data_IF_744711540617
#
_entry.id   IF_744711540617
#
_cell.length_a   1.000
_cell.length_b   1.000
_cell.length_c   1.000
_cell.angle_alpha   90.00
_cell.angle_beta   90.00
_cell.angle_gamma   90.00
#
_symmetry.space_group_name_H-M   'P 1'
#
loop_
_entity.id
_entity.type
_entity.pdbx_description
1 polymer ?
#
# COMPACT_ATOMS: atom_id res chain seq x y z
N UNK A 1 -16.48 -10.32 -0.65
CA UNK A 1 -16.43 -8.39 -1.25
C UNK A 1 -15.89 -8.76 -2.13
N UNK A 2 -14.98 -8.92 -3.18
CA UNK A 2 -14.93 -8.40 -4.53
C UNK A 2 -15.72 -9.29 -5.31
N UNK A 3 -16.23 -10.58 -4.86
CA UNK A 3 -17.04 -11.23 -5.66
C UNK A 3 -18.21 -10.83 -6.23
N UNK A 4 -18.78 -10.19 -5.00
CA UNK A 4 -20.29 -9.67 -4.71
C UNK A 4 -20.37 -8.21 -5.79
N UNK A 5 -19.07 -7.62 -5.34
CA UNK A 5 -19.50 -6.63 -6.41
C UNK A 5 -19.12 -6.92 -8.06
N UNK A 6 -18.59 -7.63 -8.55
CA UNK A 6 -18.63 -8.29 -10.10
C UNK A 6 -20.00 -8.62 -10.19
N UNK A 7 -20.76 -9.87 -9.35
CA UNK A 7 -21.92 -10.00 -9.52
C UNK A 7 -22.89 -9.17 -9.62
N UNK A 8 -23.13 -8.08 -8.77
CA UNK A 8 -23.50 -6.70 -9.06
C UNK A 8 -23.44 -5.86 -9.91
N UNK A 9 -22.39 -5.89 -10.72
CA UNK A 9 -21.90 -4.89 -11.84
C UNK A 9 -20.71 -3.67 -11.74
N UNK A 10 -21.01 -3.80 -10.04
CA UNK A 10 -20.47 -2.26 -9.38
C UNK A 10 -18.47 -2.83 -9.42
N UNK A 11 -17.81 -3.74 -9.92
CA UNK A 11 -16.33 -3.88 -9.73
C UNK A 11 -15.66 -2.75 -10.08
N UNK A 12 -16.33 -2.22 -11.03
CA UNK A 12 -15.40 -0.98 -11.86
C UNK A 12 -15.55 0.46 -11.56
N UNK A 13 -16.39 0.45 -10.30
CA UNK A 13 -16.57 1.36 -9.67
C UNK A 13 -16.14 1.90 -8.19
N UNK A 14 -15.28 0.75 -7.55
CA UNK A 14 -14.51 -0.01 -6.53
C UNK A 14 -13.75 -0.24 -6.34
N UNK A 15 -12.36 0.63 -5.51
CA UNK A 15 -11.49 0.04 -5.45
C UNK A 15 -10.88 -0.20 -3.72
N UNK A 16 -10.29 -1.30 -3.51
CA UNK A 16 -10.40 -1.77 -2.22
C UNK A 16 -8.49 -1.19 -1.88
N UNK A 17 -8.12 -0.49 -0.88
CA UNK A 17 -7.00 -0.27 -0.55
C UNK A 17 -6.55 -0.89 1.00
N UNK A 18 -5.95 -1.50 1.82
CA UNK A 18 -5.30 -1.94 3.04
C UNK A 18 -3.88 -1.17 3.41
N UNK A 19 -4.29 -0.31 4.19
CA UNK A 19 -2.89 -0.04 5.08
C UNK A 19 -2.83 -0.35 6.63
N UNK A 20 -1.69 -0.36 6.86
CA UNK A 20 -1.44 -0.89 8.77
C UNK A 20 -0.53 0.08 8.96
N UNK A 21 -0.63 0.79 10.13
CA UNK A 21 0.48 1.61 10.85
C UNK A 21 1.89 0.46 11.10
N UNK A 22 1.19 -0.44 11.52
CA UNK A 22 2.21 -1.50 12.01
C UNK A 22 2.40 -2.67 10.89
N UNK A 23 3.95 -2.63 11.02
CA UNK A 23 4.30 -3.96 10.05
C UNK A 23 4.84 -4.93 11.27
N UNK A 24 5.99 -5.56 10.57
CA UNK A 24 6.62 -6.88 11.74
C UNK A 24 7.97 -6.40 11.98
N UNK A 25 9.07 -6.77 12.55
CA UNK A 25 10.16 -7.01 12.53
C UNK A 25 10.65 -8.31 11.75
N UNK A 26 11.91 -8.21 11.22
CA UNK A 26 12.49 -9.61 10.71
C UNK A 26 12.63 -10.74 12.02
N UNK A 27 13.13 -10.11 13.14
CA UNK A 27 13.79 -10.83 14.07
C UNK A 27 12.27 -11.21 15.17
N UNK A 28 12.76 -12.88 15.28
CA UNK A 28 11.61 -13.52 16.50
C UNK A 28 12.37 -12.92 17.72
N UNK A 29 10.89 -12.22 18.82
CA UNK A 29 10.55 -12.13 19.92
C UNK A 29 11.26 -12.75 20.62
N UNK A 30 11.00 -12.79 22.11
CA UNK A 30 10.93 -13.61 23.21
C UNK A 30 9.66 -14.50 23.37
N UNK A 31 8.44 -14.55 22.44
CA UNK A 31 7.52 -14.88 22.56
C UNK A 31 7.17 -16.03 21.50
N UNK A 32 8.38 -16.18 20.56
CA UNK A 32 8.31 -17.20 19.36
C UNK A 32 7.13 -16.78 18.20
N UNK A 33 7.23 -15.34 18.46
CA UNK A 33 6.33 -13.97 17.74
C UNK A 33 7.60 -13.20 16.67
N UNK A 34 7.13 -11.86 16.41
CA UNK A 34 7.91 -11.14 16.22
C UNK A 34 7.46 -9.91 16.71
N UNK A 35 7.74 -8.57 16.91
CA UNK A 35 7.23 -7.37 17.27
C UNK A 35 7.03 -6.06 16.07
N UNK A 36 6.48 -5.62 16.86
CA UNK A 36 5.56 -4.52 15.80
C UNK A 36 7.16 -4.06 14.69
N UNK A 37 6.92 -3.43 14.02
CA UNK A 37 7.64 -2.93 12.97
C UNK A 37 7.08 -1.64 12.25
N UNK A 38 7.96 -1.12 11.03
CA UNK A 38 7.34 0.17 10.55
C UNK A 38 6.99 -0.31 9.02
N UNK A 39 7.24 -1.05 8.36
CA UNK A 39 7.41 -2.11 7.28
C UNK A 39 6.05 -2.64 6.90
N UNK A 40 4.90 -2.68 5.60
CA UNK A 40 3.93 -3.66 5.26
C UNK A 40 3.65 -3.67 4.21
N UNK A 41 3.18 -4.51 3.51
CA UNK A 41 2.12 -4.88 2.18
C UNK A 41 0.98 -4.38 2.67
N UNK A 42 1.44 -2.69 0.99
CA UNK A 42 -0.43 -2.80 0.98
C UNK A 42 -0.67 -3.38 -0.27
N UNK A 43 -2.45 -3.75 -0.35
CA UNK A 43 -2.88 -4.29 -1.17
C UNK A 43 -3.98 -3.44 -1.94
N UNK A 44 -3.68 -3.09 -3.13
CA UNK A 44 -4.42 -2.55 -4.04
C UNK A 44 -5.42 -3.28 -4.75
N UNK A 45 -6.79 -3.44 -4.86
CA UNK A 45 -7.46 -4.65 -5.26
C UNK A 45 -8.42 -4.35 -5.94
N UNK A 46 -9.35 -4.78 -7.19
CA UNK A 46 -10.15 -4.71 -7.82
C UNK A 46 -10.10 -4.80 -9.62
N UNK A 47 -11.27 -4.38 -10.35
CA UNK A 47 -11.03 -4.53 -11.74
C UNK A 47 -10.30 -3.06 -12.21
N UNK A 48 -9.89 -1.86 -11.77
CA UNK A 48 -9.36 -1.08 -11.93
C UNK A 48 -8.10 -1.24 -11.46
N UNK A 49 -7.79 -1.78 -10.88
CA UNK A 49 -6.22 -2.13 -9.83
C UNK A 49 -5.20 -2.23 -11.17
N UNK A 50 -3.68 -2.27 -11.20
CA UNK A 50 -2.93 -2.57 -12.08
C UNK A 50 -2.08 -3.86 -11.38
N UNK A 51 -2.55 -4.94 -12.12
CA UNK A 51 -1.93 -6.07 -11.32
C UNK A 51 -0.43 -6.40 -11.51
N UNK A 52 0.01 -6.94 -10.37
CA UNK A 52 1.57 -7.22 -10.06
C UNK A 52 1.66 -6.61 -8.47
N UNK A 53 3.89 -6.68 -8.10
CA UNK A 53 4.00 -6.17 -7.04
C UNK A 53 4.74 -4.79 -7.59
N UNK A 54 4.03 -3.73 -6.95
CA UNK A 54 4.99 -2.44 -7.25
C UNK A 54 5.59 -2.25 -5.96
N UNK A 55 6.81 -1.34 -6.65
CA UNK A 55 7.22 -0.70 -5.49
C UNK A 55 8.31 -1.94 -6.08
N UNK A 56 9.99 -1.18 -4.64
CA UNK A 56 10.80 -2.39 -4.52
C UNK A 56 11.26 -3.02 -3.43
N UNK A 57 11.42 -4.59 -3.26
CA UNK A 57 11.56 -5.84 -2.61
C UNK A 57 12.18 -4.76 -1.85
N UNK A 58 12.08 -5.49 -0.56
CA UNK A 58 12.91 -4.52 0.74
C UNK A 58 14.07 -5.88 0.96
N UNK A 59 15.67 -5.10 1.54
CA UNK A 59 16.52 -6.04 1.99
C UNK A 59 16.34 -6.43 3.38
N UNK A 60 16.00 -7.71 4.06
CA UNK A 60 15.93 -8.20 4.90
C UNK A 60 17.26 -8.01 5.82
N UNK A 61 18.17 -7.92 5.20
CA UNK A 61 19.20 -8.00 6.35
C UNK A 61 19.76 -6.12 6.40
N UNK A 62 19.31 -5.25 5.75
CA UNK A 62 19.12 -3.80 6.02
C UNK A 62 18.18 -3.04 7.02
N UNK A 63 18.25 -3.06 7.82
CA UNK A 63 17.04 -2.81 9.10
C UNK A 63 17.45 -1.23 9.61
N UNK A 64 16.56 -0.36 10.34
CA UNK A 64 16.61 0.60 10.70
C UNK A 64 15.92 0.03 11.78
N UNK A 65 17.33 0.13 13.13
CA UNK A 65 16.54 -0.54 14.39
C UNK A 65 15.91 -1.79 14.84
N UNK A 66 15.95 -2.50 13.86
CA UNK A 66 15.44 -4.14 13.60
C UNK A 66 14.27 -3.86 12.74
N UNK A 67 13.82 -2.75 12.27
CA UNK A 67 12.45 -2.38 11.34
C UNK A 67 12.87 -2.49 10.24
N UNK A 68 12.16 -3.29 9.15
CA UNK A 68 12.51 -3.11 7.51
C UNK A 68 12.35 -1.73 7.22
N UNK A 69 13.74 -1.31 6.10
CA UNK A 69 13.32 -0.04 5.45
C UNK A 69 12.70 -0.19 4.63
N UNK A 70 11.53 0.84 4.46
CA UNK A 70 10.13 0.67 3.41
C UNK A 70 11.06 1.34 1.78
N UNK A 71 10.60 0.49 1.00
CA UNK A 71 10.84 1.09 -0.62
C UNK A 71 10.43 1.83 -1.15
N UNK A 72 8.85 1.80 -0.67
CA UNK A 72 7.77 2.68 -1.38
C UNK A 72 6.74 3.06 -0.34
N UNK A 73 7.07 4.83 -0.04
CA UNK A 73 6.22 5.40 1.04
C UNK A 73 4.76 5.40 1.16
N UNK A 74 3.93 4.94 1.81
CA UNK A 74 2.95 4.57 2.05
C UNK A 74 2.07 6.12 1.20
N UNK A 75 2.58 7.29 1.02
CA UNK A 75 1.64 8.06 0.87
C UNK A 75 1.72 8.25 -0.98
N UNK A 76 2.66 7.58 -1.22
CA UNK A 76 2.59 7.02 -2.84
C UNK A 76 1.34 6.73 -3.59
N UNK A 77 1.25 5.73 -2.41
CA UNK A 77 0.11 5.03 -2.93
C UNK A 77 -1.75 5.32 -2.99
N UNK A 78 -1.42 6.83 -1.96
CA UNK A 78 -2.51 7.67 -1.43
C UNK A 78 -2.45 8.77 -2.79
N UNK A 79 -1.05 9.48 -2.79
CA UNK A 79 -1.13 10.33 -4.00
C UNK A 79 -1.99 9.43 -5.31
N UNK A 80 -1.29 8.42 -5.47
CA UNK A 80 -1.94 7.34 -6.77
C UNK A 80 -3.29 7.68 -6.28
N UNK A 81 -4.45 7.59 -6.04
CA UNK A 81 -5.47 7.03 -5.25
C UNK A 81 -6.32 8.70 -5.60
N UNK A 82 -5.96 9.46 -5.18
CA UNK A 82 -6.36 10.19 -5.13
C UNK A 82 -6.24 11.18 -6.32
N UNK A 83 -5.45 11.27 -7.19
CA UNK A 83 -5.35 11.47 -8.42
C UNK A 83 -6.21 11.03 -9.24
N UNK A 84 -5.60 9.27 -9.56
CA UNK A 84 -6.23 8.53 -10.82
C UNK A 84 -7.30 7.84 -10.25
N UNK A 85 -7.99 7.55 -9.06
CA UNK A 85 -9.19 7.14 -8.69
C UNK A 85 -10.18 8.29 -8.54
N UNK A 86 -10.11 9.40 -7.56
CA UNK A 86 -10.80 10.08 -6.91
C UNK A 86 -10.87 11.70 -7.77
N UNK A 87 -9.97 11.26 -8.75
CA UNK A 87 -9.63 13.19 -9.64
C UNK A 87 -9.27 14.06 -8.79
N UNK A 88 -8.55 14.16 -7.53
CA UNK A 88 -8.18 14.96 -6.88
C UNK A 88 -6.56 15.34 -6.79
N UNK A 89 -6.01 16.51 -7.12
CA UNK A 89 -5.05 16.83 -6.57
C UNK A 89 -4.71 16.21 -5.36
N UNK A 90 -3.26 15.56 -5.24
CA UNK A 90 -2.76 15.53 -3.93
C UNK A 90 -1.87 15.96 -3.14
N UNK A 91 -1.41 16.86 -3.66
CA UNK A 91 -0.62 18.22 -2.58
C UNK A 91 -1.54 18.47 -2.05
N UNK A 92 -2.87 19.02 -2.28
CA UNK A 92 -3.54 20.14 -1.82
C UNK A 92 -4.73 18.97 -0.50
N UNK A 93 -4.42 17.53 -0.39
CA UNK A 93 -4.95 16.66 0.77
C UNK A 93 -3.31 16.44 1.71
N UNK A 94 -2.78 15.87 0.88
CA UNK A 94 -1.31 15.49 2.01
C UNK A 94 0.06 17.02 2.27
N UNK A 95 -0.77 17.80 1.74
CA UNK A 95 0.36 18.36 1.75
C UNK A 95 1.67 19.37 0.97
N UNK A 96 1.68 18.13 0.18
CA UNK A 96 2.79 17.96 -0.46
C UNK A 96 2.95 17.38 -1.58
N UNK A 97 3.67 17.60 -2.66
CA UNK A 97 4.00 16.48 -3.55
C UNK A 97 4.43 15.08 -3.34
N UNK A 98 4.29 14.08 -3.91
CA UNK A 98 4.08 12.76 -4.04
C UNK A 98 4.57 12.07 -5.23
N UNK A 99 4.63 10.96 -4.81
CA UNK A 99 5.49 9.95 -6.24
C UNK A 99 3.82 9.73 -6.77
N UNK A 100 3.60 9.67 -7.60
CA UNK A 100 1.87 9.32 -8.83
C UNK A 100 2.59 7.96 -9.45
N UNK A 101 2.33 6.51 -9.18
CA UNK A 101 2.11 5.38 -9.35
C UNK A 101 1.13 5.01 -10.70
N UNK A 102 2.09 3.71 -11.12
CA UNK A 102 1.03 2.96 -11.91
C UNK A 102 0.28 1.89 -11.08
N UNK A 103 -0.76 2.31 -10.75
CA UNK A 103 -1.77 1.23 -9.48
C UNK A 103 -3.06 1.21 -10.27
N UNK A 104 -3.43 1.97 -10.44
CA UNK A 104 -5.22 2.26 -11.35
C UNK A 104 -4.85 2.53 -13.08
N UNK A 105 -5.42 1.43 -13.71
CA UNK A 105 -5.96 1.10 -15.15
C UNK A 105 -7.18 1.89 -15.66
#
# INVERSE_FOLDING_TARGET
FQRDLRARGLSQRVLTMTFSEFGRRVKENGSQGTDHGAAAPMFVLGDRARVGIHGGVPNLGDLDDGDVRHTTDFRDVYATLLERWLDVRHEAVLGRACRVMDLVV
#
